data_IF_857420844552
#
_entry.id   IF_857420844552
#
_cell.length_a   1.000
_cell.length_b   1.000
_cell.length_c   1.000
_cell.angle_alpha   90.00
_cell.angle_beta   90.00
_cell.angle_gamma   90.00
#
_symmetry.space_group_name_H-M   'P 1'
#
loop_
_entity.id
_entity.type
_entity.pdbx_description
1 polymer ?
#
# COMPACT_ATOMS: atom_id res chain seq x y z
N UNK A 1 42.27 -77.52 -10.25
CA UNK A 1 41.05 -76.60 -10.69
C UNK A 1 40.17 -77.24 -9.80
N UNK A 2 39.44 -76.49 -9.21
CA UNK A 2 37.94 -75.99 -8.31
C UNK A 2 37.56 -74.69 -8.32
N UNK A 3 37.38 -74.00 -9.55
CA UNK A 3 36.52 -73.17 -9.70
C UNK A 3 35.03 -73.07 -9.08
N UNK A 4 34.85 -72.30 -7.70
CA UNK A 4 33.23 -72.14 -7.06
C UNK A 4 33.56 -70.59 -7.05
N UNK A 5 32.72 -69.98 -8.20
CA UNK A 5 32.25 -68.76 -7.93
C UNK A 5 30.84 -68.69 -7.33
N UNK A 6 30.84 -67.72 -6.33
CA UNK A 6 30.53 -67.66 -5.18
C UNK A 6 28.97 -66.33 -5.81
N UNK A 7 27.66 -66.41 -6.32
CA UNK A 7 27.54 -64.92 -7.03
C UNK A 7 27.15 -64.78 -5.86
N UNK A 8 26.87 -62.94 -5.12
CA UNK A 8 26.37 -62.27 -4.29
C UNK A 8 25.15 -61.74 -5.16
N UNK A 9 24.18 -61.50 -5.03
CA UNK A 9 22.84 -60.89 -5.62
C UNK A 9 23.01 -59.41 -4.32
N UNK A 10 23.15 -58.64 -5.29
CA UNK A 10 22.97 -57.28 -4.67
C UNK A 10 21.55 -57.46 -5.05
N UNK A 11 20.56 -56.78 -3.63
CA UNK A 11 19.23 -56.09 -4.10
C UNK A 11 19.60 -54.71 -3.93
N UNK A 12 19.26 -53.77 -4.76
CA UNK A 12 19.58 -52.90 -5.16
C UNK A 12 17.58 -52.62 -4.43
N UNK A 13 17.96 -51.71 -3.14
CA UNK A 13 16.72 -51.34 -2.48
C UNK A 13 16.53 -49.39 -3.56
N UNK A 14 15.83 -49.78 -4.21
CA UNK A 14 15.10 -48.34 -4.48
C UNK A 14 14.63 -47.52 -3.65
N UNK A 15 15.09 -46.46 -2.67
CA UNK A 15 14.73 -45.11 -2.04
C UNK A 15 13.19 -44.82 -3.42
N UNK A 16 12.25 -44.90 -2.92
CA UNK A 16 11.41 -43.96 -3.64
C UNK A 16 11.64 -43.09 -2.18
N UNK A 17 11.87 -41.79 -2.94
CA UNK A 17 12.54 -40.21 -2.42
C UNK A 17 10.88 -39.78 -1.89
N UNK A 18 10.31 -40.28 -0.81
CA UNK A 18 9.18 -39.40 -0.66
C UNK A 18 9.49 -37.57 -0.58
N UNK A 19 9.67 -37.28 -2.08
CA UNK A 19 9.05 -35.65 -2.31
C UNK A 19 7.71 -35.51 -2.02
N UNK A 20 7.54 -35.06 -0.61
CA UNK A 20 6.04 -34.34 -0.60
C UNK A 20 5.92 -33.40 -1.43
N UNK A 21 5.20 -33.68 -2.50
CA UNK A 21 4.84 -32.63 -3.57
C UNK A 21 4.44 -31.29 -2.35
N UNK A 22 4.97 -30.14 -2.31
CA UNK A 22 4.39 -29.24 -1.58
C UNK A 22 3.74 -28.19 -2.51
N UNK A 23 2.33 -28.56 -1.74
CA UNK A 23 1.75 -27.66 -2.94
C UNK A 23 1.93 -26.82 -3.14
N UNK A 24 1.78 -25.89 -4.34
CA UNK A 24 2.74 -24.34 -3.99
C UNK A 24 1.95 -23.25 -3.48
N UNK A 25 3.12 -22.98 -2.14
CA UNK A 25 2.71 -22.05 -1.53
C UNK A 25 1.79 -20.66 -2.43
N UNK A 26 0.99 -20.63 -1.82
CA UNK A 26 0.40 -19.38 -2.39
C UNK A 26 1.06 -18.35 -3.16
N UNK A 27 1.54 -17.91 -3.84
CA UNK A 27 2.64 -16.39 -3.59
C UNK A 27 1.68 -15.04 -3.57
N UNK A 28 -0.14 -15.53 -3.37
CA UNK A 28 -0.90 -14.46 -2.97
C UNK A 28 -1.34 -14.28 -1.36
N UNK A 29 -1.70 -13.08 -0.94
CA UNK A 29 -2.34 -12.65 0.48
C UNK A 29 -3.21 -11.76 0.34
N UNK A 30 -4.45 -12.21 0.78
CA UNK A 30 -5.91 -11.58 0.71
C UNK A 30 -6.21 -10.85 1.86
N UNK A 31 -5.55 -9.82 2.36
CA UNK A 31 -5.50 -9.13 3.79
C UNK A 31 -6.86 -8.56 4.07
N UNK A 32 -7.46 -8.59 5.34
CA UNK A 32 -8.85 -7.98 6.10
C UNK A 32 -9.18 -6.73 5.48
N UNK A 33 -7.81 -6.04 5.33
CA UNK A 33 -8.92 -4.77 4.51
C UNK A 33 -9.11 -4.53 3.32
N UNK A 34 -9.20 -6.04 2.62
CA UNK A 34 -9.49 -6.13 0.88
C UNK A 34 -8.17 -5.89 0.17
N UNK A 35 -7.24 -5.51 0.71
CA UNK A 35 -5.80 -5.41 -0.55
C UNK A 35 -5.46 -6.55 -0.82
N UNK A 36 -5.12 -6.97 -1.74
CA UNK A 36 -4.56 -7.92 -2.57
C UNK A 36 -2.82 -7.81 -2.22
N UNK A 37 -1.87 -8.76 -1.79
CA UNK A 37 -0.61 -8.89 -1.89
C UNK A 37 0.07 -9.69 -2.47
N UNK A 38 1.05 -9.50 -3.14
CA UNK A 38 2.20 -10.72 -4.41
C UNK A 38 3.33 -10.83 -3.82
N UNK A 39 4.02 -11.82 -3.76
CA UNK A 39 5.41 -12.00 -3.58
C UNK A 39 6.15 -12.85 -4.77
N UNK A 40 7.29 -11.79 -4.69
CA UNK A 40 8.13 -11.58 -5.96
C UNK A 40 8.98 -11.91 -4.94
N UNK A 41 9.87 -13.88 -5.37
CA UNK A 41 10.98 -13.81 -4.47
C UNK A 41 12.20 -14.52 -5.29
N UNK A 42 12.88 -15.18 -4.24
CA UNK A 42 14.20 -15.89 -5.40
C UNK A 42 13.35 -17.42 -6.15
N UNK A 43 12.31 -18.23 -5.22
CA UNK A 43 11.66 -19.29 -5.48
C UNK A 43 11.05 -18.71 -7.70
N UNK A 44 10.87 -17.77 -7.56
CA UNK A 44 10.14 -17.39 -9.44
C UNK A 44 11.70 -16.72 -9.96
N UNK A 45 12.44 -16.76 -9.88
CA UNK A 45 13.21 -15.31 -10.20
C UNK A 45 13.20 -14.28 -10.35
N UNK A 46 12.37 -13.75 -9.35
CA UNK A 46 11.84 -12.23 -9.36
C UNK A 46 12.45 -11.12 -8.68
N UNK A 47 13.21 -11.70 -7.42
CA UNK A 47 14.12 -10.79 -6.58
C UNK A 47 14.42 -9.11 -7.89
N UNK A 48 14.36 -8.36 -6.90
CA UNK A 48 15.19 -6.82 -7.58
C UNK A 48 15.60 -6.32 -6.45
N UNK A 49 16.35 -5.17 -6.92
CA UNK A 49 17.24 -3.98 -6.46
C UNK A 49 15.69 -3.23 -5.89
N UNK A 50 16.01 -2.24 -4.50
CA UNK A 50 15.00 -1.67 -4.11
C UNK A 50 13.87 -0.21 -4.91
N UNK A 51 14.64 0.05 -5.65
CA UNK A 51 13.94 0.96 -7.03
C UNK A 51 13.18 -0.26 -8.28
N UNK A 52 13.97 -0.92 -8.26
CA UNK A 52 12.96 -1.61 -9.29
C UNK A 52 11.96 -2.52 -9.01
N UNK A 53 11.65 -2.58 -7.72
CA UNK A 53 10.32 -3.65 -7.06
C UNK A 53 9.46 -2.92 -6.53
N UNK A 54 10.59 -1.03 -6.13
CA UNK A 54 8.86 0.20 -6.47
C UNK A 54 8.14 0.41 -7.58
N UNK A 55 9.27 0.46 -9.01
CA UNK A 55 8.61 0.40 -10.24
C UNK A 55 7.40 -0.36 -10.53
N UNK A 56 8.08 -1.66 -10.43
CA UNK A 56 7.57 -2.94 -10.40
C UNK A 56 6.17 -3.17 -9.81
N UNK A 57 5.84 -2.48 -8.97
CA UNK A 57 4.86 -2.52 -7.85
C UNK A 57 3.54 -1.61 -8.39
N UNK A 58 4.41 -0.44 -8.57
CA UNK A 58 3.17 0.90 -9.31
C UNK A 58 3.34 0.50 -10.36
N UNK A 59 3.93 -0.52 -11.16
CA UNK A 59 3.50 -0.88 -12.53
C UNK A 59 2.26 -1.74 -12.65
N UNK A 60 1.90 -2.47 -11.59
CA UNK A 60 0.60 -3.20 -11.50
C UNK A 60 -0.22 -2.27 -10.90
N UNK A 61 -0.08 -1.32 -10.88
CA UNK A 61 -0.89 -0.46 -10.06
C UNK A 61 -1.71 -0.14 -8.75
N UNK A 62 -0.13 -0.42 -7.79
CA UNK A 62 -0.45 -0.55 -6.10
C UNK A 62 1.10 0.01 -5.84
N UNK A 63 1.72 -0.40 -4.73
CA UNK A 63 2.98 0.49 -4.22
C UNK A 63 3.47 -0.89 -3.49
N UNK A 64 4.93 -0.51 -3.18
CA UNK A 64 5.47 -1.75 -2.35
C UNK A 64 4.77 -1.71 -0.88
N UNK A 65 4.73 -2.98 -0.17
CA UNK A 65 4.04 -3.62 1.41
C UNK A 65 5.25 -2.26 1.74
N UNK A 66 4.30 -1.53 2.88
CA UNK A 66 5.06 -1.61 4.22
C UNK A 66 5.36 -2.40 5.40
N UNK A 67 5.78 -2.06 6.66
CA UNK A 67 5.65 -2.64 7.14
C UNK A 67 5.68 -1.83 8.81
N UNK A 68 4.81 -2.10 10.01
CA UNK A 68 4.36 -2.06 11.30
C UNK A 68 4.71 -2.68 11.87
N UNK A 69 5.12 -2.53 13.44
CA UNK A 69 5.21 -3.13 14.80
C UNK A 69 3.84 -3.57 14.87
N UNK A 70 2.47 -2.53 14.78
CA UNK A 70 1.35 -2.53 15.04
C UNK A 70 0.34 -4.15 14.29
N UNK A 71 -0.31 -4.58 14.70
CA UNK A 71 -1.14 -5.65 13.93
C UNK A 71 -1.62 -4.92 13.36
N UNK A 72 -1.56 -4.83 11.61
CA UNK A 72 -2.53 -4.17 10.91
C UNK A 72 -2.15 -5.46 9.80
N UNK A 73 -3.53 -5.12 9.13
CA UNK A 73 -3.66 -6.83 7.85
C UNK A 73 -2.20 -6.08 6.72
N UNK A 74 -1.16 -5.52 6.29
CA UNK A 74 -0.49 -5.46 6.07
C UNK A 74 0.46 -6.30 6.23
N UNK A 75 0.51 -6.20 8.31
CA UNK A 75 1.77 -6.86 8.55
C UNK A 75 1.95 -8.08 8.73
N UNK A 76 0.43 -8.89 8.48
CA UNK A 76 0.09 -10.04 8.46
C UNK A 76 0.39 -10.50 6.92
N UNK A 77 -0.05 -10.02 6.07
CA UNK A 77 0.47 -9.69 4.30
C UNK A 77 1.83 -10.53 4.63
N UNK A 78 2.50 -9.40 5.21
CA UNK A 78 4.25 -9.74 5.01
C UNK A 78 4.79 -10.56 5.91
N UNK A 79 4.21 -10.74 7.45
CA UNK A 79 4.33 -12.30 7.48
C UNK A 79 4.71 -13.37 6.85
N UNK A 80 3.02 -13.40 6.49
CA UNK A 80 2.58 -14.74 5.99
C UNK A 80 3.24 -15.00 4.13
N UNK A 81 3.74 -13.81 3.43
CA UNK A 81 4.58 -13.44 2.20
C UNK A 81 5.99 -13.71 1.97
N UNK A 82 6.90 -12.89 3.40
CA UNK A 82 8.16 -13.19 3.73
C UNK A 82 8.65 -14.00 5.19
N UNK A 83 8.73 -13.76 5.77
CA UNK A 83 8.96 -14.08 7.12
C UNK A 83 8.29 -15.55 7.37
N UNK A 84 7.73 -16.03 7.36
CA UNK A 84 6.81 -17.34 7.44
C UNK A 84 7.84 -18.19 6.09
N UNK A 85 8.15 -17.72 5.11
CA UNK A 85 8.47 -18.16 3.87
C UNK A 85 10.31 -18.00 3.89
N UNK A 86 10.73 -17.50 5.06
CA UNK A 86 11.94 -17.41 5.54
C UNK A 86 12.80 -16.75 4.21
N UNK A 87 12.08 -15.36 3.93
CA UNK A 87 12.25 -14.58 2.81
C UNK A 87 12.83 -13.41 3.32
N UNK A 88 13.62 -12.37 2.85
CA UNK A 88 14.14 -11.39 3.18
C UNK A 88 13.36 -10.29 1.76
N UNK A 89 13.10 -8.86 2.45
CA UNK A 89 12.04 -8.56 1.83
C UNK A 89 12.08 -7.20 1.48
N UNK A 90 11.95 -6.31 0.63
CA UNK A 90 12.25 -4.90 0.55
C UNK A 90 10.60 -4.47 1.44
N UNK A 91 10.47 -2.86 2.19
CA UNK A 91 10.06 -2.30 3.14
C UNK A 91 9.63 -1.32 1.95
N UNK A 92 8.33 -0.84 1.95
CA UNK A 92 7.95 0.44 1.46
C UNK A 92 8.23 1.26 2.70
N UNK A 93 9.58 2.18 2.39
CA UNK A 93 9.44 3.47 2.99
C UNK A 93 10.88 3.94 2.41
N UNK A 94 11.13 5.56 2.83
CA UNK A 94 12.17 5.97 1.77
C UNK A 94 13.45 5.35 2.52
N UNK A 95 14.44 5.42 1.33
CA UNK A 95 15.74 5.02 1.59
C UNK A 95 16.68 6.38 2.89
N UNK A 96 17.49 6.45 3.82
CA UNK A 96 18.15 6.72 4.81
C UNK A 96 19.54 7.16 3.91
N UNK A 97 20.27 8.56 3.87
CA UNK A 97 21.27 8.56 3.49
C UNK A 97 22.27 9.12 4.03
N UNK A 98 22.49 8.91 5.00
CA UNK A 98 23.62 9.58 6.28
C UNK A 98 25.00 8.70 6.26
N UNK A 99 24.82 7.50 5.65
CA UNK A 99 25.80 6.39 5.93
C UNK A 99 25.88 5.41 4.15
N UNK A 100 25.39 6.21 3.38
CA UNK A 100 24.99 5.68 2.01
C UNK A 100 23.89 5.24 1.85
N UNK A 101 23.09 5.53 0.96
CA UNK A 101 21.96 5.27 0.59
C UNK A 101 21.57 3.34 0.32
N UNK A 102 20.80 3.39 1.93
CA UNK A 102 20.51 2.53 2.47
C UNK A 102 18.64 2.59 2.21
N UNK A 103 18.33 1.08 2.03
CA UNK A 103 16.88 0.41 1.98
C UNK A 103 16.91 0.00 3.13
N UNK A 104 15.21 0.06 3.43
CA UNK A 104 14.76 -0.86 4.92
C UNK A 104 14.24 -2.18 4.20
N UNK A 105 14.47 -3.08 4.87
CA UNK A 105 13.79 -4.15 4.40
C UNK A 105 13.72 -5.39 6.16
N UNK A 106 12.97 -6.19 5.54
CA UNK A 106 12.47 -7.42 6.87
C UNK A 106 13.88 -8.49 6.58
N UNK A 107 14.15 -8.90 7.67
CA UNK A 107 15.12 -10.25 7.26
C UNK A 107 14.35 -11.54 7.46
N UNK A 108 14.97 -12.57 7.21
CA UNK A 108 14.02 -13.74 7.54
C UNK A 108 13.19 -13.88 8.66
N UNK A 109 13.86 -13.59 9.81
CA UNK A 109 13.21 -13.55 10.77
C UNK A 109 12.29 -13.03 10.74
N UNK A 110 11.87 -12.08 10.01
CA UNK A 110 11.53 -10.25 10.14
C UNK A 110 11.36 -9.17 11.36
N UNK A 111 12.74 -8.93 11.17
CA UNK A 111 13.65 -7.92 11.72
C UNK A 111 13.79 -6.73 10.61
N UNK A 112 13.38 -5.21 11.21
CA UNK A 112 13.49 -4.59 10.20
C UNK A 112 14.94 -4.31 10.46
N UNK A 113 15.89 -4.16 9.27
CA UNK A 113 17.15 -3.48 8.84
C UNK A 113 17.63 -2.83 7.65
N UNK A 114 18.61 -2.12 7.90
CA UNK A 114 18.89 -0.91 6.26
C UNK A 114 20.05 -2.18 5.84
N UNK A 115 19.93 -1.89 4.34
CA UNK A 115 20.70 -2.40 3.91
C UNK A 115 20.66 -1.79 2.33
N UNK A 116 22.66 -2.14 1.71
CA UNK A 116 22.25 -1.66 0.48
C UNK A 116 21.18 -1.63 -0.58
N UNK A 117 20.56 -0.27 -0.97
CA UNK A 117 19.47 -0.76 -1.91
C UNK A 117 19.63 -1.59 -3.65
N UNK A 118 20.96 -1.98 -3.79
CA UNK A 118 21.20 -2.56 -4.98
C UNK A 118 21.53 -4.48 -4.80
N UNK A 119 21.00 -4.84 -3.51
CA UNK A 119 20.69 -6.13 -3.61
C UNK A 119 19.45 -6.76 -4.39
N UNK A 120 19.79 -7.81 -4.55
CA UNK A 120 18.39 -8.19 -4.87
C UNK A 120 18.24 -9.18 -3.93
N UNK A 121 16.54 -8.69 -3.75
CA UNK A 121 15.83 -9.37 -2.52
C UNK A 121 14.61 -9.26 -2.83
N UNK A 122 13.83 -10.10 -2.13
CA UNK A 122 12.00 -10.60 -2.09
C UNK A 122 11.51 -9.41 -1.94
N UNK A 123 10.32 -9.44 -2.62
CA UNK A 123 9.44 -8.25 -2.34
C UNK A 123 8.16 -8.41 -2.37
N UNK A 124 7.55 -7.75 -1.35
CA UNK A 124 5.80 -7.89 -1.77
C UNK A 124 4.90 -6.30 -2.08
N UNK A 125 4.50 -6.83 -3.47
CA UNK A 125 3.34 -5.66 -3.96
C UNK A 125 2.26 -5.70 -3.33
N UNK A 126 1.47 -4.74 -2.96
CA UNK A 126 0.45 -4.33 -2.41
C UNK A 126 -0.55 -3.12 -3.38
N UNK A 127 -1.82 -4.30 -3.60
CA UNK A 127 -3.11 -3.76 -4.15
C UNK A 127 -3.88 -3.53 -3.74
N UNK A 128 -4.15 -2.19 -2.80
CA UNK A 128 -5.64 -2.06 -1.92
C UNK A 128 -6.81 -1.66 -3.37
N UNK A 129 -8.13 -1.90 -3.25
CA UNK A 129 -9.24 -1.22 -3.52
C UNK A 129 -9.04 0.19 -3.56
N UNK A 130 -8.76 1.11 -4.75
CA UNK A 130 -9.20 2.34 -5.05
C UNK A 130 -10.89 2.38 -4.01
N UNK A 131 -10.86 2.88 -2.63
CA UNK A 131 -12.50 3.51 -2.59
C UNK A 131 -13.17 4.03 -3.62
N UNK A 132 -13.92 3.14 -3.77
CA UNK A 132 -15.06 3.71 -4.58
C UNK A 132 -15.35 5.10 -4.07
N UNK A 133 -15.25 6.56 -4.84
CA UNK A 133 -16.26 7.38 -3.65
C UNK A 133 -17.17 7.40 -3.65
N UNK A 134 -17.46 6.77 -2.38
CA UNK A 134 -18.78 6.95 -2.12
C UNK A 134 -19.42 7.75 -2.31
N UNK A 135 -20.61 7.58 -3.21
CA UNK A 135 -21.84 8.84 -3.71
C UNK A 135 -21.99 9.51 -3.15
N UNK A 136 -21.69 10.95 -3.09
CA UNK A 136 -21.26 12.06 -2.13
C UNK A 136 -22.69 12.34 -1.99
N UNK A 137 -23.49 12.17 -1.35
CA UNK A 137 -24.83 12.64 -0.73
C UNK A 137 -25.18 14.06 -1.89
N UNK A 138 -25.80 13.60 -2.56
CA UNK A 138 -25.91 14.79 -3.55
C UNK A 138 -26.43 16.58 -2.47
N UNK A 139 -25.39 17.22 -2.33
CA UNK A 139 -26.01 18.57 -1.59
C UNK A 139 -27.03 18.96 -1.89
N UNK A 140 -28.72 18.78 -0.63
CA UNK A 140 -29.73 19.59 -0.89
C UNK A 140 -29.53 20.86 -1.04
N UNK A 141 -29.13 21.29 -1.18
CA UNK A 141 -28.99 23.51 -1.32
C UNK A 141 -29.99 23.57 -0.19
N UNK A 142 -30.85 23.57 0.64
CA UNK A 142 -32.13 23.83 0.98
C UNK A 142 -31.45 25.35 1.34
N UNK A 143 -30.39 25.63 1.81
CA UNK A 143 -29.78 26.59 3.00
C UNK A 143 -28.96 27.15 2.40
N UNK A 144 -28.47 26.96 0.70
CA UNK A 144 -27.73 27.48 0.77
C UNK A 144 -27.23 27.92 -1.26
N UNK A 145 -26.79 29.16 -1.50
CA UNK A 145 -26.91 29.45 -2.69
C UNK A 145 -26.48 28.26 -4.14
N UNK A 146 -27.22 28.07 -4.95
CA UNK A 146 -26.55 26.69 -6.02
C UNK A 146 -25.70 27.82 -7.09
N UNK A 147 -24.46 28.05 -7.00
CA UNK A 147 -23.35 28.26 -8.01
C UNK A 147 -24.17 27.68 -9.30
N UNK A 148 -23.70 28.22 -10.37
CA UNK A 148 -24.13 27.97 -12.24
C UNK A 148 -23.24 26.46 -12.22
N UNK A 149 -22.13 26.08 -11.61
CA UNK A 149 -20.73 25.08 -11.35
C UNK A 149 -21.76 23.83 -10.74
N UNK A 150 -23.48 24.03 -10.22
CA UNK A 150 -23.96 22.97 -9.35
C UNK A 150 -23.35 22.66 -8.20
N UNK A 151 -22.60 23.38 -7.89
CA UNK A 151 -22.32 23.17 -6.61
C UNK A 151 -23.09 24.36 -5.45
N UNK A 152 -23.20 24.17 -4.00
CA UNK A 152 -23.95 25.12 -2.97
C UNK A 152 -22.60 26.01 -2.65
N UNK A 153 -23.27 26.88 -1.89
CA UNK A 153 -22.00 27.64 -1.15
C UNK A 153 -22.78 28.64 -0.32
N UNK A 154 -22.33 28.74 0.69
CA UNK A 154 -22.62 30.03 2.03
C UNK A 154 -21.44 30.55 2.36
N UNK A 155 -22.17 31.95 2.39
CA UNK A 155 -21.52 32.97 3.36
C UNK A 155 -21.24 33.29 4.81
N UNK A 156 -20.17 33.14 5.28
CA UNK A 156 -20.28 33.25 6.73
C UNK A 156 -19.49 34.78 6.40
N UNK A 157 -20.48 35.56 6.92
CA UNK A 157 -19.30 37.34 6.96
C UNK A 157 -19.87 37.84 8.22
N UNK A 158 -19.42 39.10 8.83
CA UNK A 158 -19.51 39.49 9.91
C UNK A 158 -21.34 39.55 10.33
N UNK A 159 -22.29 40.13 9.18
CA UNK A 159 -23.95 40.35 9.24
C UNK A 159 -24.07 39.14 10.17
N UNK A 160 -23.93 37.62 9.69
CA UNK A 160 -24.44 36.56 9.92
C UNK A 160 -23.27 35.84 11.44
N UNK A 161 -22.51 36.55 12.00
CA UNK A 161 -21.44 36.65 12.94
C UNK A 161 -20.62 35.15 12.83
N UNK A 162 -20.40 34.97 11.89
CA UNK A 162 -19.66 33.73 10.79
C UNK A 162 -18.63 33.84 10.87
N UNK A 163 -17.82 34.93 11.20
CA UNK A 163 -16.43 34.77 10.51
C UNK A 163 -15.37 33.99 11.48
N UNK A 164 -14.51 33.39 10.65
CA UNK A 164 -13.70 32.75 11.88
C UNK A 164 -11.85 32.41 11.39
N UNK A 165 -10.88 32.33 12.20
CA UNK A 165 -9.93 32.11 11.45
C UNK A 165 -9.33 31.29 9.55
N UNK A 166 -8.77 31.40 9.38
CA UNK A 166 -8.34 30.29 7.94
C UNK A 166 -8.27 29.08 8.40
N UNK A 167 -7.82 28.67 9.90
CA UNK A 167 -7.91 26.91 9.88
C UNK A 167 -8.89 27.09 10.48
N UNK A 168 -9.91 27.54 11.30
CA UNK A 168 -11.24 27.04 11.66
C UNK A 168 -12.38 27.22 10.36
N UNK A 169 -12.34 27.96 9.82
CA UNK A 169 -12.87 27.91 8.18
C UNK A 169 -12.96 26.80 7.35
N UNK A 170 -11.65 26.16 7.71
CA UNK A 170 -11.13 24.87 6.68
C UNK A 170 -11.92 23.37 7.50
N UNK A 171 -11.81 23.80 8.39
CA UNK A 171 -12.11 23.00 9.85
C UNK A 171 -13.80 22.77 10.14
N UNK A 172 -14.52 23.71 10.02
CA UNK A 172 -15.72 24.50 10.15
C UNK A 172 -16.63 23.65 8.91
N UNK A 173 -16.36 23.88 7.71
CA UNK A 173 -16.84 23.25 6.10
C UNK A 173 -16.74 21.97 6.19
N UNK A 174 -15.25 21.83 7.23
CA UNK A 174 -14.95 20.20 6.58
C UNK A 174 -15.90 19.00 7.77
N UNK A 175 -16.44 19.60 8.97
CA UNK A 175 -16.69 19.15 10.24
C UNK A 175 -18.25 19.34 10.19
N UNK A 176 -18.74 20.66 10.14
CA UNK A 176 -19.94 20.98 10.60
C UNK A 176 -20.89 21.11 9.35
N UNK A 177 -20.53 21.40 7.87
CA UNK A 177 -21.22 21.62 7.05
C UNK A 177 -20.92 20.02 5.65
N UNK A 178 -20.06 19.25 6.29
CA UNK A 178 -19.83 18.05 5.40
C UNK A 178 -19.54 18.53 3.57
N UNK A 179 -18.80 19.99 3.64
CA UNK A 179 -18.18 20.55 2.12
C UNK A 179 -16.93 20.98 2.41
N UNK A 180 -16.27 21.86 2.04
CA UNK A 180 -15.10 22.17 1.79
C UNK A 180 -15.28 23.72 1.43
N UNK A 181 -13.78 24.31 2.15
CA UNK A 181 -13.70 25.79 1.56
C UNK A 181 -13.81 26.41 0.18
N UNK A 182 -14.66 26.71 -0.29
CA UNK A 182 -14.45 27.43 -1.79
C UNK A 182 -12.86 27.63 -1.85
N UNK A 183 -12.44 27.36 -3.31
CA UNK A 183 -11.28 27.77 -3.80
C UNK A 183 -11.59 29.09 -4.37
N UNK A 184 -10.78 29.74 -4.13
CA UNK A 184 -11.12 30.93 -4.89
C UNK A 184 -11.33 31.16 -6.59
N UNK A 185 -10.58 29.68 -7.53
CA UNK A 185 -11.04 29.63 -8.57
C UNK A 185 -11.93 29.30 -9.09
N UNK A 186 -13.21 29.86 -9.96
CA UNK A 186 -14.16 29.38 -10.79
C UNK A 186 -15.81 29.80 -10.16
N UNK A 187 -15.85 30.36 -8.65
CA UNK A 187 -16.88 30.44 -8.24
C UNK A 187 -17.84 31.75 -8.86
N UNK A 188 -18.83 32.04 -9.06
CA UNK A 188 -19.75 33.81 -9.52
C UNK A 188 -19.64 34.32 -8.17
N UNK A 189 -18.09 34.79 -7.05
CA UNK A 189 -17.87 35.22 -6.06
C UNK A 189 -17.84 36.68 -6.22
N UNK A 190 -17.42 36.95 -7.25
CA UNK A 190 -17.42 38.29 -7.34
C UNK A 190 -18.79 38.50 -7.67
N UNK A 191 -19.62 38.02 -7.74
CA UNK A 191 -20.95 38.72 -8.00
C UNK A 191 -21.54 38.74 -6.80
N UNK A 192 -21.17 37.56 -5.40
CA UNK A 192 -21.62 36.99 -4.06
C UNK A 192 -21.51 38.75 -3.41
N UNK A 193 -20.36 39.17 -3.28
CA UNK A 193 -19.55 40.08 -2.96
C UNK A 193 -19.78 41.96 -3.21
N UNK A 194 -21.09 42.05 -2.64
CA UNK A 194 -21.16 43.70 -3.43
C UNK A 194 -20.10 44.16 -3.24
N UNK A 195 -19.53 45.09 -4.82
CA UNK A 195 -18.51 45.60 -4.99
C UNK A 195 -18.49 47.04 -4.78
N UNK A 196 -18.59 47.78 -3.27
CA UNK A 196 -18.95 48.86 -2.72
C UNK A 196 -18.09 48.68 -1.64
N UNK A 197 -16.69 48.90 -1.69
CA UNK A 197 -15.98 49.48 -0.88
C UNK A 197 -16.23 51.10 -1.39
N UNK A 198 -16.56 51.66 -0.39
CA UNK A 198 -16.30 53.03 -0.15
C UNK A 198 -16.17 53.60 1.16
#
# INVERSE_FOLDING_TARGET
MSSRFLAAAIAVLALASCAAASTPASYKHTAKDGCEYEVFNALRNRQAEWDEAVKSCIAKGGELAGYSKDPCAENDAMYELCTKRKDTCWVNKPPVLEHGRRCHLLSQEGHPLLQGCHQKVSYVCKKCPKPTPKPEPKPVCKDFHKGKDGYCYKVFNAISKGQKTYDGAVKYCKDEMHGELSPLYGAPLQRIVPTTIR
#
